data_IF_785765549814
#
_entry.id   IF_785765549814
#
_cell.length_a   1.000
_cell.length_b   1.000
_cell.length_c   1.000
_cell.angle_alpha   90.00
_cell.angle_beta   90.00
_cell.angle_gamma   90.00
#
_symmetry.space_group_name_H-M   'P 1'
#
loop_
_entity.id
_entity.type
_entity.pdbx_description
1 polymer ?
#
# COMPACT_ATOMS: atom_id res chain seq x y z
N UNK A 1 -7.95 -4.98 -12.42
CA UNK A 1 -9.31 -5.31 -12.61
C UNK A 1 -9.82 -5.68 -11.47
N UNK A 2 -9.19 -6.08 -9.45
CA UNK A 2 -9.96 -5.46 -9.08
C UNK A 2 -10.80 -4.17 -8.96
N UNK A 3 -10.27 -3.26 -8.87
CA UNK A 3 -11.09 -1.43 -8.54
C UNK A 3 -12.36 -1.82 -9.93
N UNK A 4 -11.89 -2.77 -10.81
CA UNK A 4 -13.30 -2.70 -11.88
C UNK A 4 -14.61 -3.32 -11.75
N UNK A 5 -14.04 -4.26 -10.48
CA UNK A 5 -14.85 -5.55 -10.38
C UNK A 5 -15.80 -4.54 -9.03
N UNK A 6 -14.72 -3.94 -8.57
CA UNK A 6 -15.67 -3.23 -6.99
C UNK A 6 -16.86 -1.78 -7.74
N UNK A 7 -16.48 -1.47 -8.79
CA UNK A 7 -16.69 -0.41 -9.23
C UNK A 7 -18.33 -0.54 -9.69
N UNK A 8 -18.06 -2.02 -10.64
CA UNK A 8 -19.04 -2.24 -11.11
C UNK A 8 -20.40 -3.72 -10.72
N UNK A 9 -19.72 -4.10 -9.56
CA UNK A 9 -20.70 -5.10 -8.86
C UNK A 9 -20.99 -4.52 -7.43
N UNK A 10 -20.42 -3.87 -6.56
CA UNK A 10 -20.39 -3.47 -5.00
C UNK A 10 -20.39 -2.10 -5.10
N UNK A 11 -19.84 -1.13 -5.51
CA UNK A 11 -20.37 0.81 -5.49
C UNK A 11 -20.01 0.82 -6.42
N UNK A 12 -21.10 1.24 -7.39
CA UNK A 12 -21.24 1.60 -8.86
C UNK A 12 -20.98 3.52 -8.65
N UNK A 13 -21.34 3.97 -7.60
CA UNK A 13 -20.49 5.75 -7.38
C UNK A 13 -19.36 5.77 -7.67
N UNK A 14 -18.45 4.79 -7.40
CA UNK A 14 -16.94 5.03 -7.53
C UNK A 14 -16.59 4.93 -9.02
N UNK A 15 -17.85 4.37 -10.19
CA UNK A 15 -17.68 4.53 -11.65
C UNK A 15 -17.27 6.33 -12.26
N UNK A 16 -17.62 7.53 -11.63
CA UNK A 16 -17.27 8.66 -12.03
C UNK A 16 -15.58 8.65 -11.51
N UNK A 17 -15.77 8.08 -10.29
CA UNK A 17 -14.08 8.30 -9.44
C UNK A 17 -13.21 7.48 -10.08
N UNK A 18 -13.02 6.70 -11.05
CA UNK A 18 -12.48 5.37 -11.49
C UNK A 18 -11.17 6.18 -11.51
N UNK A 19 -11.13 6.85 -12.39
CA UNK A 19 -9.62 7.55 -12.95
C UNK A 19 -8.94 8.13 -11.74
N UNK A 20 -9.29 8.75 -11.05
CA UNK A 20 -9.02 9.19 -9.61
C UNK A 20 -8.26 8.00 -8.50
N UNK A 21 -9.12 6.86 -8.68
CA UNK A 21 -9.30 5.53 -7.88
C UNK A 21 -7.82 4.81 -8.34
N UNK A 22 -7.74 4.65 -9.59
CA UNK A 22 -6.91 3.82 -10.36
C UNK A 22 -5.71 4.37 -10.47
N UNK A 23 -5.64 6.24 -10.53
CA UNK A 23 -4.02 6.92 -10.80
C UNK A 23 -3.75 7.28 -9.11
N UNK A 24 -4.41 6.96 -8.10
CA UNK A 24 -4.27 7.14 -6.41
C UNK A 24 -3.54 5.79 -6.38
N UNK A 25 -3.86 4.99 -6.70
CA UNK A 25 -3.16 3.58 -6.80
C UNK A 25 -1.53 3.37 -7.39
N UNK A 26 -1.60 3.68 -8.70
CA UNK A 26 -0.87 3.84 -9.29
C UNK A 26 0.63 4.74 -8.70
N UNK A 27 0.07 6.32 -8.13
CA UNK A 27 1.31 6.92 -7.77
C UNK A 27 1.36 6.37 -6.78
N UNK A 28 0.88 6.13 -5.73
CA UNK A 28 1.25 5.26 -4.49
C UNK A 28 2.47 3.86 -4.92
N UNK A 29 2.09 3.04 -5.50
CA UNK A 29 3.06 1.82 -6.17
C UNK A 29 3.83 2.42 -6.88
N UNK A 30 4.07 3.92 -7.48
CA UNK A 30 5.29 4.17 -8.38
C UNK A 30 6.21 5.25 -7.04
N UNK A 31 5.49 5.31 -5.71
CA UNK A 31 6.58 6.66 -5.28
C UNK A 31 7.03 5.07 -4.42
N UNK A 32 6.28 4.22 -3.81
CA UNK A 32 6.80 3.00 -3.14
C UNK A 32 8.12 2.17 -3.81
N UNK A 33 7.86 2.45 -5.47
CA UNK A 33 8.95 1.40 -5.99
C UNK A 33 10.05 2.69 -6.14
N UNK A 34 9.80 3.47 -5.84
CA UNK A 34 11.34 4.56 -5.89
C UNK A 34 11.73 4.42 -4.84
N UNK A 35 10.98 4.38 -3.25
CA UNK A 35 11.51 4.24 -2.15
C UNK A 35 12.07 2.89 -1.90
N UNK A 36 11.43 1.91 -2.00
CA UNK A 36 11.56 0.39 -2.12
C UNK A 36 13.39 0.47 -2.73
N UNK A 37 14.03 0.99 -3.90
CA UNK A 37 14.85 0.81 -4.83
C UNK A 37 16.06 1.31 -3.77
N UNK A 38 15.80 2.50 -2.31
CA UNK A 38 16.99 3.04 -2.02
C UNK A 38 16.77 2.64 -0.92
N UNK A 39 15.69 1.85 -0.29
CA UNK A 39 15.20 1.60 1.57
C UNK A 39 15.55 -0.10 1.68
N UNK A 40 14.82 -0.58 0.66
CA UNK A 40 14.94 -2.18 0.48
C UNK A 40 16.57 -3.15 0.46
N UNK A 41 17.39 -3.70 0.71
CA UNK A 41 18.27 -4.63 0.61
C UNK A 41 18.21 -5.28 -1.00
N UNK A 42 18.85 -4.77 -1.49
CA UNK A 42 18.53 -5.76 -2.71
C UNK A 42 18.82 -7.45 -2.58
N UNK A 43 19.97 -7.58 -1.75
CA UNK A 43 20.82 -9.12 -1.51
C UNK A 43 20.06 -9.73 -0.68
N UNK A 44 19.19 -10.02 -0.08
CA UNK A 44 18.19 -10.69 1.06
C UNK A 44 17.01 -10.68 0.33
N UNK A 45 16.49 -12.11 0.74
CA UNK A 45 15.35 -12.44 0.28
C UNK A 45 14.05 -11.55 0.99
N UNK A 46 12.83 -11.30 0.75
CA UNK A 46 11.52 -10.61 1.24
C UNK A 46 11.06 -11.30 2.59
N UNK A 47 11.89 -12.35 2.91
CA UNK A 47 11.32 -13.06 4.31
C UNK A 47 12.22 -12.61 5.07
N UNK A 48 13.42 -12.33 4.96
CA UNK A 48 14.31 -11.95 5.89
C UNK A 48 14.50 -10.31 5.84
N UNK A 49 13.46 -9.69 5.23
CA UNK A 49 13.88 -8.30 5.47
C UNK A 49 13.21 -8.07 7.21
N UNK A 50 14.01 -6.69 8.05
CA UNK A 50 13.63 -7.06 8.71
C UNK A 50 12.01 -5.62 9.23
N UNK A 51 11.40 -6.19 10.10
CA UNK A 51 10.80 -5.64 10.35
C UNK A 51 10.44 -4.05 10.20
N UNK A 52 11.36 -3.04 10.29
CA UNK A 52 11.47 -1.98 10.12
C UNK A 52 11.30 -1.38 8.56
N UNK A 53 11.86 -2.11 8.05
CA UNK A 53 11.92 -1.84 6.36
C UNK A 53 10.43 -2.27 6.01
N UNK A 54 9.57 -3.21 6.21
CA UNK A 54 8.23 -3.25 6.04
C UNK A 54 7.36 -2.42 6.74
N UNK A 55 7.61 -2.45 8.00
CA UNK A 55 7.05 -0.34 8.25
C UNK A 55 7.18 0.45 7.73
N UNK A 56 8.36 0.69 7.36
CA UNK A 56 8.93 2.31 6.35
C UNK A 56 7.67 1.58 5.18
N UNK A 57 8.16 1.18 4.57
CA UNK A 57 6.90 0.48 3.00
C UNK A 57 5.82 0.89 3.42
N UNK A 58 5.04 0.29 4.30
CA UNK A 58 3.25 0.52 4.30
C UNK A 58 3.41 1.61 4.78
N UNK A 59 4.00 2.60 5.70
CA UNK A 59 3.99 3.78 5.71
C UNK A 59 3.95 4.75 4.61
N UNK A 60 4.81 4.59 3.87
CA UNK A 60 5.04 4.97 2.22
C UNK A 60 3.91 5.21 1.44
N UNK A 61 3.37 3.80 1.68
CA UNK A 61 2.35 3.43 0.33
C UNK A 61 1.22 4.09 1.03
N UNK A 62 0.67 3.90 2.18
CA UNK A 62 -0.64 4.75 3.05
C UNK A 62 -0.27 6.82 2.45
N UNK A 63 0.81 7.15 2.96
CA UNK A 63 1.23 8.18 2.53
C UNK A 63 1.16 8.84 1.68
N UNK A 64 1.50 7.82 1.00
CA UNK A 64 1.40 7.99 -0.64
C UNK A 64 -0.17 8.08 -1.48
N UNK A 65 -0.76 7.18 -0.74
CA UNK A 65 -2.29 7.24 -1.46
C UNK A 65 -2.77 8.04 -0.37
N UNK A 66 -3.15 8.71 1.13
CA UNK A 66 -3.47 10.05 1.26
C UNK A 66 -3.15 11.47 0.61
N UNK A 67 -1.61 11.54 0.45
CA UNK A 67 -1.06 12.71 -0.42
C UNK A 67 -1.99 12.69 -2.09
N UNK A 68 -1.74 11.74 -2.35
CA UNK A 68 -2.88 11.66 -3.74
C UNK A 68 -3.88 11.78 -3.75
N UNK A 69 -4.94 11.75 -2.55
CA UNK A 69 -6.36 11.85 -2.56
C UNK A 69 -6.16 13.11 -2.56
N UNK A 70 -5.28 13.88 -1.25
CA UNK A 70 -5.04 15.85 -1.28
C UNK A 70 -5.43 16.48 -2.26
N UNK A 71 -4.10 15.63 -3.12
CA UNK A 71 -3.98 16.54 -4.79
C UNK A 71 -4.78 16.15 -5.41
N UNK A 72 -5.78 15.13 -5.49
CA UNK A 72 -7.07 15.38 -6.59
C UNK A 72 -8.09 16.06 -5.95
N UNK A 73 -8.16 16.31 -4.33
CA UNK A 73 -9.49 17.22 -4.00
C UNK A 73 -9.09 18.81 -3.51
N UNK A 74 -7.92 18.72 -4.02
CA UNK A 74 -7.35 20.08 -4.03
C UNK A 74 -7.37 20.84 -5.71
N UNK A 75 -6.86 19.83 -6.58
CA UNK A 75 -6.99 19.85 -7.70
C UNK A 75 -8.28 19.82 -8.52
N UNK A 76 -9.30 19.23 -8.17
CA UNK A 76 -10.60 19.09 -8.61
C UNK A 76 -11.55 20.61 -7.37
N UNK A 77 -11.30 20.65 -6.52
CA UNK A 77 -12.30 21.76 -5.68
C UNK A 77 -11.66 22.92 -5.51
N UNK A 78 -10.23 23.39 -5.72
CA UNK A 78 -9.18 24.43 -5.41
C UNK A 78 -8.36 24.45 -4.20
N UNK A 79 -7.78 24.98 -4.05
CA UNK A 79 -7.29 25.76 -2.71
C UNK A 79 -7.76 26.55 -1.92
N UNK A 80 -8.52 25.24 -1.05
CA UNK A 80 -9.72 26.81 -0.12
C UNK A 80 -10.06 26.56 1.12
N UNK A 81 -9.75 26.88 2.01
CA UNK A 81 -9.93 26.02 3.31
C UNK A 81 -11.08 25.33 3.83
N UNK A 82 -12.41 25.20 3.44
CA UNK A 82 -13.20 24.29 3.07
C UNK A 82 -12.50 22.43 2.55
N UNK A 83 -11.74 22.82 1.43
CA UNK A 83 -10.89 21.91 0.98
C UNK A 83 -9.79 21.22 1.53
N UNK A 84 -9.40 22.15 2.96
CA UNK A 84 -8.30 21.72 3.73
C UNK A 84 -8.93 20.75 4.75
N UNK A 85 -9.74 21.63 5.28
CA UNK A 85 -10.68 20.63 6.39
C UNK A 85 -11.16 19.37 5.89
N UNK A 86 -11.73 19.16 4.86
CA UNK A 86 -12.10 18.20 3.76
C UNK A 86 -11.29 17.06 3.89
N UNK A 87 -10.10 17.44 3.34
CA UNK A 87 -8.39 16.53 3.20
C UNK A 87 -8.42 16.10 4.57
N UNK A 88 -7.97 16.96 5.58
CA UNK A 88 -8.33 16.49 7.14
C UNK A 88 -9.05 15.97 7.56
N UNK A 89 -10.33 16.06 7.71
CA UNK A 89 -11.12 15.28 8.21
C UNK A 89 -11.10 13.74 7.17
N UNK A 90 -10.78 13.57 6.32
CA UNK A 90 -10.34 12.16 5.27
C UNK A 90 -9.63 11.59 5.96
N UNK A 91 -8.17 12.40 6.21
CA UNK A 91 -7.12 12.26 6.73
C UNK A 91 -7.30 11.54 8.12
N UNK A 92 -7.94 11.77 9.05
CA UNK A 92 -8.32 11.49 10.57
C UNK A 92 -9.03 10.30 10.22
N UNK A 93 -10.08 10.30 9.06
CA UNK A 93 -10.87 8.82 9.34
C UNK A 93 -10.07 8.17 8.72
N UNK A 94 -9.33 8.26 8.00
CA UNK A 94 -8.69 7.15 7.47
C UNK A 94 -6.91 7.16 8.47
N UNK A 95 -6.94 7.36 9.55
CA UNK A 95 -6.12 7.22 10.60
C UNK A 95 -6.18 5.69 11.29
N UNK A 96 -7.42 5.43 11.49
CA UNK A 96 -7.26 3.97 11.91
C UNK A 96 -6.89 2.54 10.95
N UNK A 97 -6.75 3.09 9.51
CA UNK A 97 -6.31 2.10 8.95
C UNK A 97 -4.95 2.60 8.36
N UNK A 98 -4.40 3.71 8.31
CA UNK A 98 -3.03 3.70 8.68
C UNK A 98 -2.08 3.55 9.60
N UNK A 99 -2.89 3.52 11.02
CA UNK A 99 -2.23 2.45 12.05
C UNK A 99 -2.53 1.37 12.03
N UNK A 100 -3.73 0.71 11.80
CA UNK A 100 -3.81 -1.10 11.72
C UNK A 100 -3.04 -1.89 10.63
N UNK A 101 -2.92 -1.39 9.65
CA UNK A 101 -2.35 -2.13 8.60
C UNK A 101 -0.54 -2.66 8.78
N UNK A 102 -0.13 -1.72 9.21
CA UNK A 102 1.34 -2.08 9.12
C UNK A 102 1.48 -2.92 10.32
N UNK A 103 0.80 -3.04 11.63
CA UNK A 103 0.37 -4.33 12.12
C UNK A 103 0.00 -5.53 11.12
N UNK A 104 -0.90 -5.84 10.24
CA UNK A 104 -1.13 -6.84 9.37
C UNK A 104 0.06 -6.90 9.03
N UNK A 105 0.66 -5.89 8.35
CA UNK A 105 1.69 -6.35 7.19
C UNK A 105 2.99 -7.11 7.98
N UNK A 106 2.85 -6.48 9.71
CA UNK A 106 4.29 -7.21 10.38
C UNK A 106 3.19 -8.59 10.49
N UNK A 107 2.31 -8.78 10.94
CA UNK A 107 1.56 -10.13 11.03
C UNK A 107 2.23 -11.14 10.10
N UNK A 108 1.64 -10.62 8.61
CA UNK A 108 2.05 -11.27 7.77
C UNK A 108 3.63 -11.39 7.12
N UNK A 109 4.11 -10.69 7.32
CA UNK A 109 6.22 -10.71 7.51
C UNK A 109 6.22 -12.22 8.33
N UNK A 110 6.07 -12.64 9.78
CA UNK A 110 5.80 -12.86 10.50
C UNK A 110 5.20 -14.78 10.90
N UNK A 111 4.15 -14.26 9.28
CA UNK A 111 3.89 -15.74 9.54
C UNK A 111 4.35 -16.38 7.69
N UNK A 112 5.18 -15.57 7.40
CA UNK A 112 5.87 -15.61 6.20
C UNK A 112 7.27 -16.66 6.52
N UNK A 113 7.82 -15.70 7.37
CA UNK A 113 9.31 -16.13 8.08
C UNK A 113 9.04 -17.39 9.12
N UNK A 114 7.81 -17.55 9.70
CA UNK A 114 7.21 -18.99 10.45
C UNK A 114 7.57 -20.50 9.53
N UNK A 115 6.92 -19.89 8.33
CA UNK A 115 6.38 -20.93 7.59
C UNK A 115 7.88 -21.35 6.79
N UNK A 116 8.31 -20.25 6.29
CA UNK A 116 9.63 -20.63 5.88
C UNK A 116 10.80 -21.51 6.79
N UNK A 117 10.79 -21.30 7.59
CA UNK A 117 11.62 -22.09 9.14
C UNK A 117 10.92 -23.59 8.96
N UNK A 118 10.11 -24.02 7.95
CA UNK A 118 9.34 -25.36 8.45
C UNK A 118 9.69 -25.95 6.83
N UNK A 119 10.30 -27.25 7.06
CA UNK A 119 10.87 -28.04 6.00
C UNK A 119 10.29 -28.64 5.27
N UNK A 120 9.92 -28.39 4.18
CA UNK A 120 9.01 -28.87 2.90
C UNK A 120 7.95 -28.09 2.66
N UNK A 121 7.66 -26.63 3.27
CA UNK A 121 6.38 -25.79 2.91
C UNK A 121 6.68 -24.40 2.19
N UNK A 122 8.32 -23.85 1.92
CA UNK A 122 9.10 -23.07 2.00
C UNK A 122 9.30 -22.65 0.12
N UNK A 123 8.39 -23.44 -0.73
CA UNK A 123 8.28 -23.16 -2.45
C UNK A 123 7.23 -23.89 -2.73
N UNK A 124 6.31 -23.01 -2.70
CA UNK A 124 4.79 -23.12 -2.89
C UNK A 124 4.83 -22.19 -4.37
N UNK A 125 4.58 -22.50 -5.85
CA UNK A 125 4.19 -21.76 -6.61
C UNK A 125 3.45 -20.40 -6.71
N UNK A 126 2.68 -19.96 -5.88
CA UNK A 126 1.80 -19.21 -5.37
C UNK A 126 2.25 -17.47 -4.85
N UNK A 127 3.79 -18.00 -4.58
CA UNK A 127 4.58 -16.36 -4.17
C UNK A 127 5.54 -16.48 -5.19
N UNK A 128 6.03 -14.94 -5.13
CA UNK A 128 6.90 -14.49 -5.55
C UNK A 128 8.44 -15.19 -5.25
N UNK A 129 9.53 -15.19 -6.26
CA UNK A 129 10.59 -16.04 -5.87
C UNK A 129 11.15 -15.29 -5.03
N UNK A 130 11.33 -13.85 -5.23
CA UNK A 130 12.19 -12.99 -4.10
C UNK A 130 11.44 -13.03 -3.07
N UNK A 131 10.32 -13.66 -2.38
CA UNK A 131 10.06 -13.96 -1.10
C UNK A 131 11.14 -14.88 -0.27
N UNK A 132 11.47 -16.12 -1.17
CA UNK A 132 12.50 -17.11 -0.32
C UNK A 132 13.81 -17.09 -1.42
N UNK A 133 13.92 -15.84 -2.30
CA UNK A 133 15.54 -16.03 -2.99
C UNK A 133 16.13 -14.27 -2.71
N UNK A 134 17.39 -14.12 -2.74
CA UNK A 134 18.09 -12.80 -3.36
C UNK A 134 17.42 -12.18 -5.07
N UNK A 135 17.99 -11.40 -4.87
CA UNK A 135 17.79 -10.43 -6.37
C UNK A 135 18.66 -11.39 -7.17
#
# INVERSE_FOLDING_TARGET
MGLAVQGLFFEPQDLPQYGMNVTTLLAALFVMQAVAKRVLPANIPYVDLGYSHVLKMSVVFQGGIVAWVAFWTIFGRGFGAETLQGVGSFGLAYMTVVLLEPLIDLAALAGAKALHGLPGLGSTVLVTPRLHRAA
#
